data_IF_323391103551
#
_entry.id   IF_323391103551
#
_cell.length_a   1.000
_cell.length_b   1.000
_cell.length_c   1.000
_cell.angle_alpha   90.00
_cell.angle_beta   90.00
_cell.angle_gamma   90.00
#
_symmetry.space_group_name_H-M   'P 1'
#
loop_
_entity.id
_entity.type
_entity.pdbx_description
1 polymer ?
#
# COMPACT_ATOMS: atom_id res chain seq x y z
N UNK A 1 73.01 -11.46 48.49
CA UNK A 1 73.96 -12.69 48.39
C UNK A 1 73.30 -13.58 47.49
N UNK A 2 73.67 -13.70 46.16
CA UNK A 2 75.15 -14.95 45.69
C UNK A 2 74.94 -16.02 46.49
N UNK A 3 74.97 -17.35 45.06
CA UNK A 3 75.68 -17.04 44.07
C UNK A 3 74.79 -18.71 43.24
N UNK A 4 74.78 -18.58 41.95
CA UNK A 4 75.76 -19.06 41.06
C UNK A 4 75.73 -20.16 40.71
N UNK A 5 75.90 -21.46 39.82
CA UNK A 5 76.48 -21.18 38.73
C UNK A 5 76.63 -22.50 38.08
N UNK A 6 76.17 -22.98 37.01
CA UNK A 6 76.88 -23.64 35.37
C UNK A 6 75.87 -24.91 34.84
N UNK A 7 75.88 -24.88 33.71
CA UNK A 7 76.72 -24.48 32.05
C UNK A 7 76.41 -25.71 31.13
N UNK A 8 76.94 -25.52 29.82
CA UNK A 8 76.66 -25.93 28.73
C UNK A 8 76.14 -26.02 27.53
N UNK A 9 76.21 -25.14 26.83
CA UNK A 9 76.92 -25.12 25.34
C UNK A 9 75.96 -25.32 24.25
N UNK A 10 75.03 -24.40 23.08
CA UNK A 10 75.76 -23.88 22.05
C UNK A 10 75.39 -25.01 20.89
N UNK A 11 74.47 -24.01 19.72
CA UNK A 11 75.03 -24.07 18.44
C UNK A 11 73.76 -23.53 18.03
N UNK A 12 73.99 -22.22 17.54
CA UNK A 12 73.05 -21.89 15.57
C UNK A 12 73.11 -22.79 14.61
N UNK A 13 72.38 -22.67 14.36
CA UNK A 13 71.80 -23.09 13.02
C UNK A 13 70.74 -22.20 12.08
N UNK A 14 71.00 -21.09 11.09
CA UNK A 14 70.38 -20.68 10.35
C UNK A 14 69.73 -21.59 9.37
N UNK A 15 67.75 -21.87 9.17
CA UNK A 15 67.55 -22.65 8.69
C UNK A 15 67.04 -21.76 7.20
N UNK A 16 67.12 -22.26 6.27
CA UNK A 16 66.64 -21.83 5.19
C UNK A 16 65.25 -22.58 4.35
N UNK A 17 64.73 -21.23 3.73
CA UNK A 17 63.22 -21.57 3.63
C UNK A 17 62.94 -23.07 2.53
N UNK A 18 62.67 -23.72 2.96
CA UNK A 18 61.70 -25.26 2.45
C UNK A 18 61.12 -24.94 0.98
N UNK A 19 61.17 -25.43 -0.30
CA UNK A 19 60.59 -25.15 -1.53
C UNK A 19 59.02 -25.31 -1.72
N UNK A 20 58.29 -24.91 -1.99
CA UNK A 20 56.65 -25.26 -2.29
C UNK A 20 56.72 -26.43 -3.27
N UNK A 21 55.69 -26.92 -2.78
CA UNK A 21 55.48 -28.82 -4.01
C UNK A 21 54.90 -28.09 -5.24
N UNK A 22 55.57 -28.74 -6.33
CA UNK A 22 55.11 -28.48 -7.79
C UNK A 22 53.78 -29.64 -7.70
N UNK A 23 52.31 -28.20 -8.49
CA UNK A 23 51.50 -29.29 -8.87
C UNK A 23 51.69 -29.69 -10.05
N UNK A 24 50.83 -30.94 -10.82
CA UNK A 24 51.16 -31.77 -12.37
C UNK A 24 49.59 -31.06 -13.06
N UNK A 25 50.04 -30.48 -14.16
CA UNK A 25 48.86 -30.13 -15.30
C UNK A 25 48.07 -30.70 -15.22
N UNK A 26 46.89 -30.85 -14.64
CA UNK A 26 45.36 -31.36 -14.79
C UNK A 26 45.02 -31.47 -16.35
N UNK A 27 44.15 -32.61 -16.99
CA UNK A 27 43.98 -32.80 -18.49
C UNK A 27 43.21 -30.96 -18.67
N UNK A 28 43.47 -30.58 -19.79
CA UNK A 28 43.00 -29.00 -20.38
C UNK A 28 41.50 -29.32 -20.62
N UNK A 29 40.57 -28.50 -19.85
CA UNK A 29 39.65 -28.45 -20.49
C UNK A 29 39.04 -28.25 -21.81
N UNK A 30 37.90 -29.48 -21.87
CA UNK A 30 37.61 -29.22 -23.54
C UNK A 30 36.64 -28.44 -23.61
N UNK A 31 35.96 -28.51 -24.68
CA UNK A 31 35.35 -26.73 -25.21
C UNK A 31 33.80 -26.82 -24.64
N UNK A 32 33.15 -25.71 -23.85
CA UNK A 32 32.58 -25.48 -23.39
C UNK A 32 30.94 -25.94 -24.19
N UNK A 33 30.25 -26.86 -22.94
CA UNK A 33 28.78 -27.56 -23.64
C UNK A 33 27.98 -26.23 -23.68
N UNK A 34 27.71 -26.33 -25.18
CA UNK A 34 26.67 -25.29 -25.59
C UNK A 34 25.44 -26.32 -25.26
N UNK A 35 24.33 -25.54 -24.26
CA UNK A 35 23.22 -25.51 -24.26
C UNK A 35 22.09 -25.14 -25.19
N UNK A 36 21.70 -25.67 -26.14
CA UNK A 36 20.88 -24.30 -26.70
C UNK A 36 20.19 -23.52 -25.24
N UNK A 37 20.17 -22.42 -26.40
CA UNK A 37 19.67 -21.38 -25.68
C UNK A 37 17.97 -21.38 -25.77
N UNK A 38 17.26 -21.50 -25.66
CA UNK A 38 15.97 -21.25 -25.95
C UNK A 38 15.45 -19.95 -25.99
N UNK A 39 15.61 -19.83 -26.97
CA UNK A 39 15.02 -18.30 -27.57
C UNK A 39 14.01 -18.11 -27.03
N UNK A 40 13.14 -17.62 -26.46
CA UNK A 40 12.26 -17.26 -25.83
C UNK A 40 11.36 -15.91 -26.61
N UNK A 41 10.82 -16.42 -28.24
CA UNK A 41 10.03 -16.02 -28.85
C UNK A 41 8.62 -15.82 -28.34
N UNK A 42 8.70 -15.51 -26.77
CA UNK A 42 7.38 -14.90 -26.44
C UNK A 42 7.34 -13.71 -27.35
N UNK A 43 5.61 -13.35 -27.54
CA UNK A 43 5.63 -11.74 -27.73
C UNK A 43 5.90 -11.02 -26.90
N UNK A 44 6.57 -9.99 -27.12
CA UNK A 44 6.47 -9.25 -25.85
C UNK A 44 5.26 -8.20 -26.21
N UNK A 45 4.30 -8.96 -25.41
CA UNK A 45 3.28 -8.09 -24.97
C UNK A 45 4.04 -7.26 -24.37
N UNK A 46 3.45 -6.28 -25.38
CA UNK A 46 3.19 -4.80 -24.37
C UNK A 46 2.37 -5.02 -23.21
N UNK A 47 3.01 -4.90 -21.85
CA UNK A 47 1.97 -4.81 -20.96
C UNK A 47 1.72 -3.09 -20.94
N UNK A 48 1.60 -2.22 -21.68
CA UNK A 48 0.47 -1.01 -21.73
C UNK A 48 0.07 -1.44 -20.26
N UNK A 49 0.47 -1.68 -19.01
CA UNK A 49 0.09 -1.33 -17.83
C UNK A 49 0.19 0.16 -18.17
N UNK A 50 -0.82 1.13 -18.61
CA UNK A 50 -1.34 2.28 -18.16
C UNK A 50 -1.37 2.26 -16.75
N UNK A 51 -0.39 2.74 -15.85
CA UNK A 51 -0.30 2.96 -14.30
C UNK A 51 0.11 4.84 -14.47
N UNK A 52 -1.64 4.72 -14.76
CA UNK A 52 -1.65 6.47 -15.16
C UNK A 52 -2.83 6.97 -14.30
N UNK A 53 -4.02 5.78 -14.23
CA UNK A 53 -5.56 5.62 -13.43
C UNK A 53 -5.80 4.42 -12.10
N UNK A 54 -4.55 4.10 -11.47
CA UNK A 54 -5.41 3.44 -10.50
C UNK A 54 -5.13 4.58 -9.21
N UNK A 55 -6.33 5.53 -9.43
CA UNK A 55 -6.81 6.56 -8.18
C UNK A 55 -8.18 5.76 -7.60
N UNK A 56 -7.70 4.62 -7.00
CA UNK A 56 -8.50 3.69 -6.93
C UNK A 56 -10.35 4.38 -6.24
N UNK A 57 -11.34 4.42 -7.33
CA UNK A 57 -12.51 4.49 -6.95
C UNK A 57 -12.75 2.96 -7.23
N UNK A 58 -13.54 2.16 -5.92
CA UNK A 58 -13.34 0.83 -6.40
C UNK A 58 -15.23 1.06 -6.44
N UNK A 59 -15.68 1.03 -7.45
CA UNK A 59 -17.48 0.25 -7.44
C UNK A 59 -17.60 -1.38 -7.22
N UNK A 60 -17.95 -1.21 -5.78
CA UNK A 60 -18.49 -2.51 -5.12
C UNK A 60 -19.80 -3.07 -5.62
N UNK A 61 -20.35 -3.77 -6.22
CA UNK A 61 -21.90 -4.36 -5.29
C UNK A 61 -22.14 -5.40 -5.05
N UNK A 62 -22.75 -4.88 -3.97
CA UNK A 62 -23.16 -5.38 -1.86
C UNK A 62 -23.96 -6.65 -2.60
N UNK A 63 -25.13 -6.42 -3.71
CA UNK A 63 -26.32 -7.14 -4.15
C UNK A 63 -26.24 -6.57 -5.66
N UNK A 64 -27.37 -7.09 -6.30
CA UNK A 64 -27.82 -6.82 -7.33
C UNK A 64 -28.75 -5.41 -7.89
N UNK A 65 -29.26 -5.35 -6.16
CA UNK A 65 -29.83 -4.10 -6.21
C UNK A 65 -29.20 -3.05 -5.43
N UNK A 66 -27.47 -3.01 -5.24
CA UNK A 66 -27.19 -2.10 -4.65
C UNK A 66 -25.67 -2.24 -4.69
N UNK A 67 -25.52 -1.07 -4.76
CA UNK A 67 -24.20 -0.84 -5.65
C UNK A 67 -22.98 0.65 -4.63
N UNK A 68 -21.91 0.72 -3.92
CA UNK A 68 -20.97 1.42 -3.42
C UNK A 68 -19.76 1.81 -3.98
N UNK A 69 -19.29 2.93 -4.34
CA UNK A 69 -18.57 3.28 -4.82
C UNK A 69 -17.73 3.82 -3.35
N UNK A 70 -16.40 3.22 -3.15
CA UNK A 70 -15.31 3.62 -2.27
C UNK A 70 -14.66 4.00 -2.75
N UNK A 71 -13.76 4.95 -2.10
CA UNK A 71 -13.03 6.48 -2.19
C UNK A 71 -11.69 6.56 -0.45
N UNK A 72 -10.57 6.56 -1.01
CA UNK A 72 -9.74 6.93 0.25
C UNK A 72 -9.36 8.67 0.17
N UNK A 73 -9.60 8.34 1.42
CA UNK A 73 -9.79 9.62 1.97
C UNK A 73 -8.47 10.80 2.02
N UNK A 74 -7.38 9.64 1.95
CA UNK A 74 -6.38 10.53 1.06
C UNK A 74 -6.07 11.12 0.16
N UNK A 75 -7.03 10.64 -1.04
CA UNK A 75 -7.22 10.78 -2.16
C UNK A 75 -8.26 12.38 -2.18
N UNK A 76 -9.09 12.40 -1.25
CA UNK A 76 -9.93 13.21 -1.14
C UNK A 76 -9.52 14.23 -0.32
N UNK A 77 -9.13 14.27 0.59
CA UNK A 77 -8.72 15.55 1.53
C UNK A 77 -6.80 15.57 1.70
N UNK A 78 -7.23 17.12 2.29
CA UNK A 78 -5.81 17.01 2.80
C UNK A 78 -5.33 16.64 4.08
N UNK A 79 -4.42 16.03 4.84
CA UNK A 79 -4.00 15.26 5.80
C UNK A 79 -5.04 16.44 6.99
N UNK A 80 -5.60 15.48 7.99
CA UNK A 80 -6.43 15.86 9.02
C UNK A 80 -7.79 16.98 8.47
N UNK A 81 -7.76 17.29 7.50
CA UNK A 81 -8.71 17.86 6.82
C UNK A 81 -9.99 17.62 6.31
N UNK A 82 -11.07 18.12 6.19
CA UNK A 82 -12.37 18.23 5.32
C UNK A 82 -12.15 18.63 3.97
N UNK A 83 -11.17 19.87 3.88
CA UNK A 83 -11.18 20.37 2.48
C UNK A 83 -10.50 19.52 1.31
N UNK A 84 -10.99 19.64 0.13
CA UNK A 84 -10.86 18.51 -1.24
C UNK A 84 -9.76 18.99 -1.96
N UNK A 85 -9.02 17.77 -2.05
CA UNK A 85 -8.32 18.66 -3.23
C UNK A 85 -8.10 18.58 -4.58
N UNK A 86 -7.41 19.16 -5.46
CA UNK A 86 -7.51 19.28 -7.06
C UNK A 86 -8.29 17.87 -7.69
N UNK A 87 -6.98 16.89 -7.06
CA UNK A 87 -7.35 15.11 -7.11
C UNK A 87 -8.96 14.88 -6.99
N UNK A 88 -9.18 15.27 -6.01
CA UNK A 88 -10.54 15.03 -5.94
C UNK A 88 -11.85 15.39 -6.19
N UNK A 89 -11.61 16.17 -7.35
CA UNK A 89 -12.55 16.78 -8.34
C UNK A 89 -12.56 16.11 -9.42
N UNK A 90 -11.53 15.32 -9.86
CA UNK A 90 -11.83 14.37 -11.18
C UNK A 90 -12.46 13.19 -10.71
N UNK A 91 -11.98 12.72 -8.92
CA UNK A 91 -12.45 11.44 -8.80
C UNK A 91 -13.97 11.55 -8.68
N UNK A 92 -14.48 13.03 -8.05
CA UNK A 92 -15.66 13.21 -7.70
C UNK A 92 -16.62 13.11 -9.16
N UNK A 93 -15.73 13.55 -10.20
CA UNK A 93 -16.92 14.15 -11.46
C UNK A 93 -17.20 12.53 -11.97
N UNK A 94 -16.33 11.46 -11.68
CA UNK A 94 -16.09 10.39 -12.01
C UNK A 94 -17.29 9.43 -11.52
N UNK A 95 -17.19 9.77 -9.96
CA UNK A 95 -18.37 9.15 -9.23
C UNK A 95 -19.87 10.07 -9.72
N UNK A 96 -19.92 11.23 -10.12
CA UNK A 96 -20.95 11.75 -10.50
C UNK A 96 -21.47 11.50 -11.64
N UNK A 97 -20.98 11.19 -12.87
CA UNK A 97 -21.26 10.33 -13.86
C UNK A 97 -22.09 9.12 -13.57
N UNK A 98 -20.93 8.10 -12.95
CA UNK A 98 -21.60 6.78 -12.49
C UNK A 98 -22.61 6.83 -11.82
N UNK A 99 -23.36 8.25 -10.84
CA UNK A 99 -24.42 8.30 -9.92
C UNK A 99 -25.57 8.67 -11.07
N UNK A 100 -25.40 9.24 -12.35
CA UNK A 100 -26.32 9.58 -13.24
C UNK A 100 -27.33 9.05 -14.04
N UNK A 101 -25.98 7.86 -14.47
CA UNK A 101 -26.10 6.77 -15.18
C UNK A 101 -26.40 5.64 -14.26
N UNK A 102 -26.41 5.07 -13.35
CA UNK A 102 -26.70 3.75 -12.69
C UNK A 102 -27.78 4.16 -11.13
N UNK A 103 -27.81 5.35 -10.95
CA UNK A 103 -28.62 5.66 -9.76
C UNK A 103 -30.63 6.13 -10.17
N UNK A 104 -30.36 6.47 -11.37
CA UNK A 104 -31.58 6.52 -11.76
C UNK A 104 -32.62 7.61 -10.69
N UNK A 105 -31.99 8.51 -10.38
CA UNK A 105 -32.55 9.72 -9.68
C UNK A 105 -32.53 9.42 -8.27
N UNK A 106 -32.26 7.99 -7.88
CA UNK A 106 -32.88 7.50 -5.95
C UNK A 106 -31.68 8.19 -5.05
N UNK A 107 -32.38 8.04 -3.87
CA UNK A 107 -31.77 8.15 -2.90
C UNK A 107 -29.77 7.73 -2.95
N UNK A 108 -28.92 8.45 -2.37
CA UNK A 108 -27.64 8.53 -2.40
C UNK A 108 -27.42 8.65 -0.63
N UNK A 109 -26.28 7.41 -0.38
CA UNK A 109 -25.66 7.20 0.86
C UNK A 109 -24.40 7.78 0.93
N UNK A 110 -23.96 9.03 1.47
CA UNK A 110 -22.63 9.41 1.66
C UNK A 110 -22.14 9.06 3.14
N UNK A 111 -21.19 7.70 3.50
CA UNK A 111 -20.70 7.37 4.16
C UNK A 111 -19.17 8.08 4.91
N UNK A 112 -18.58 8.51 5.91
CA UNK A 112 -17.50 9.18 6.08
C UNK A 112 -17.15 8.14 7.43
N UNK A 113 -15.86 7.91 6.63
CA UNK A 113 -14.69 6.87 8.03
C UNK A 113 -13.47 7.55 8.33
N UNK A 114 -13.05 7.23 9.59
CA UNK A 114 -11.39 7.32 9.98
C UNK A 114 -10.46 6.35 10.37
N UNK A 115 -9.50 6.49 10.41
CA UNK A 115 -8.55 5.69 11.60
C UNK A 115 -8.83 5.42 12.73
N UNK A 116 -8.57 4.64 13.56
CA UNK A 116 -8.69 4.45 15.24
C UNK A 116 -7.78 5.41 15.95
N UNK A 117 -7.25 6.37 15.65
CA UNK A 117 -6.37 7.68 16.35
C UNK A 117 -7.33 8.86 16.20
N UNK A 118 -6.83 8.94 17.70
CA UNK A 118 -7.55 10.38 18.11
C UNK A 118 -9.13 9.80 18.76
N UNK A 119 -9.68 10.46 19.93
CA UNK A 119 -10.85 10.32 20.34
C UNK A 119 -11.85 10.07 19.51
N UNK A 120 -13.00 9.29 19.59
CA UNK A 120 -14.27 8.73 18.81
C UNK A 120 -15.44 10.13 18.87
N UNK A 121 -15.31 11.00 19.64
CA UNK A 121 -15.91 12.15 18.76
C UNK A 121 -15.23 13.32 18.16
N UNK A 122 -14.03 13.18 18.15
CA UNK A 122 -12.87 13.50 17.46
C UNK A 122 -13.44 13.27 16.02
N UNK A 123 -13.53 11.62 15.66
CA UNK A 123 -13.33 11.23 14.83
C UNK A 123 -14.80 10.55 14.17
N UNK A 124 -15.88 11.16 14.68
CA UNK A 124 -17.40 11.13 14.84
C UNK A 124 -17.66 12.64 14.23
N UNK A 125 -16.80 13.52 14.21
CA UNK A 125 -17.15 15.05 13.86
C UNK A 125 -16.24 14.74 12.89
N UNK A 126 -15.26 14.47 12.17
CA UNK A 126 -14.01 14.67 11.18
C UNK A 126 -15.08 14.03 10.06
N UNK A 127 -15.40 12.34 9.95
CA UNK A 127 -16.15 11.75 9.17
C UNK A 127 -17.14 12.12 8.76
N UNK A 128 -18.27 13.27 9.68
CA UNK A 128 -19.39 13.49 8.77
C UNK A 128 -19.04 14.78 8.32
N UNK A 129 -17.97 15.77 8.94
CA UNK A 129 -17.65 17.13 7.87
C UNK A 129 -17.16 16.13 6.51
N UNK A 130 -16.79 15.43 6.49
CA UNK A 130 -15.83 14.49 5.04
C UNK A 130 -16.90 14.44 4.45
N UNK A 131 -17.56 13.62 5.01
CA UNK A 131 -18.80 13.09 4.02
C UNK A 131 -19.65 14.68 3.18
N UNK A 132 -20.02 15.55 4.26
CA UNK A 132 -20.89 16.56 3.85
C UNK A 132 -19.75 17.43 2.88
N UNK A 133 -18.85 17.49 2.93
CA UNK A 133 -17.89 18.32 2.01
C UNK A 133 -17.72 17.43 0.64
N UNK A 134 -18.09 15.84 0.68
CA UNK A 134 -18.36 15.43 -0.88
C UNK A 134 -19.63 15.65 -1.28
N UNK A 135 -20.62 15.71 0.31
CA UNK A 135 -22.27 15.63 -0.76
C UNK A 135 -22.16 17.09 -1.46
N UNK A 136 -21.75 18.38 -0.41
CA UNK A 136 -21.47 19.77 -1.61
C UNK A 136 -20.58 19.75 -2.38
N UNK A 137 -19.75 18.92 -3.05
CA UNK A 137 -18.96 18.92 -4.52
C UNK A 137 -19.72 18.09 -5.84
N UNK A 138 -20.67 16.94 -4.94
CA UNK A 138 -21.10 15.75 -5.85
C UNK A 138 -22.69 17.17 -6.78
N UNK A 139 -23.14 17.51 -5.43
CA UNK A 139 -24.79 18.06 -5.38
C UNK A 139 -25.12 18.94 -7.07
N UNK A 140 -23.80 20.37 -7.15
CA UNK A 140 -23.66 20.48 -8.41
C UNK A 140 -23.87 19.60 -9.56
N UNK A 141 -22.87 18.44 -9.21
CA UNK A 141 -21.71 18.02 -10.61
C UNK A 141 -23.86 16.63 -11.00
N UNK A 142 -24.45 16.65 -9.81
CA UNK A 142 -25.17 15.55 -10.01
C UNK A 142 -27.15 16.80 -10.22
N UNK A 143 -26.53 18.27 -10.40
CA UNK A 143 -28.09 19.02 -10.71
C UNK A 143 -28.91 18.38 -12.09
N UNK A 144 -30.26 18.31 -11.68
CA UNK A 144 -31.20 17.42 -12.70
C UNK A 144 -31.43 16.25 -13.07
N UNK A 145 -30.30 15.25 -12.08
CA UNK A 145 -30.68 14.00 -12.01
C UNK A 145 -31.59 13.46 -11.33
N UNK A 146 -32.35 14.32 -10.30
CA UNK A 146 -33.47 13.91 -9.39
C UNK A 146 -32.63 13.33 -8.07
N UNK A 147 -31.41 12.81 -8.01
CA UNK A 147 -30.58 12.57 -6.94
C UNK A 147 -30.91 13.39 -5.60
N UNK A 148 -30.86 12.58 -4.65
CA UNK A 148 -30.77 13.28 -2.96
C UNK A 148 -30.18 12.40 -2.77
N UNK A 149 -29.27 13.12 -1.75
CA UNK A 149 -28.55 12.63 -0.36
C UNK A 149 -28.96 12.76 0.45
N UNK A 150 -27.91 11.72 1.47
CA UNK A 150 -28.12 11.53 3.05
C UNK A 150 -26.36 11.19 3.35
N UNK A 151 -26.27 11.86 4.36
CA UNK A 151 -24.63 11.82 4.65
C UNK A 151 -24.77 11.43 6.56
N UNK A 152 -23.89 11.05 6.59
CA UNK A 152 -23.50 9.82 8.13
C UNK A 152 -22.10 10.00 8.60
N UNK A 153 -21.73 10.02 9.52
CA UNK A 153 -20.24 9.94 10.11
C UNK A 153 -20.33 8.68 10.54
N UNK A 154 -19.42 7.94 11.02
CA UNK A 154 -19.11 6.75 11.08
C UNK A 154 -17.84 6.62 12.02
N UNK A 155 -17.24 7.65 11.86
CA UNK A 155 -15.89 7.98 12.74
C UNK A 155 -14.92 6.43 12.39
N UNK A 156 -14.42 5.84 13.48
CA UNK A 156 -13.36 4.79 13.92
C UNK A 156 -14.51 3.29 13.98
N UNK A 157 -15.46 3.49 14.02
CA UNK A 157 -16.41 2.37 14.09
C UNK A 157 -16.77 1.76 13.39
N UNK A 158 -16.64 1.29 12.09
CA UNK A 158 -16.68 0.65 11.08
C UNK A 158 -15.65 0.40 10.29
N UNK A 159 -14.64 -0.19 10.79
CA UNK A 159 -13.17 -0.69 10.16
C UNK A 159 -13.10 -1.56 9.22
N UNK A 160 -12.84 -1.44 7.69
CA UNK A 160 -12.69 -2.79 6.73
C UNK A 160 -11.30 -3.15 6.81
N UNK A 161 -10.18 -2.67 7.63
CA UNK A 161 -8.79 -3.56 7.82
C UNK A 161 -8.54 -3.19 9.74
N UNK A 162 -8.04 -3.81 9.90
CA UNK A 162 -7.27 -4.09 12.16
C UNK A 162 -6.35 -3.05 11.64
N UNK A 163 -6.57 -1.96 12.33
CA UNK A 163 -5.99 -0.45 12.84
C UNK A 163 -4.57 -0.48 13.42
N UNK A 164 -4.24 -2.46 14.19
CA UNK A 164 -3.38 -2.53 14.42
C UNK A 164 -3.08 -3.87 13.99
N UNK A 165 -1.41 -4.32 14.17
CA UNK A 165 -1.70 -6.12 13.62
C UNK A 165 -0.69 -6.56 15.21
N UNK A 166 0.01 -8.05 15.09
CA UNK A 166 1.30 -8.41 15.52
C UNK A 166 2.34 -8.19 14.77
N UNK A 167 3.94 -8.24 15.61
CA UNK A 167 4.55 -8.14 14.84
C UNK A 167 5.41 -9.35 14.85
N UNK A 168 6.79 -9.08 14.48
CA UNK A 168 7.22 -10.79 14.47
C UNK A 168 7.45 -11.62 16.11
N UNK A 169 7.31 -10.56 16.97
CA UNK A 169 7.36 -10.91 18.45
C UNK A 169 6.16 -10.95 18.96
N UNK A 170 4.93 -11.05 18.25
CA UNK A 170 3.19 -10.96 18.89
C UNK A 170 3.03 -10.09 19.59
N UNK A 171 3.89 -8.43 19.43
CA UNK A 171 3.28 -7.36 20.49
C UNK A 171 2.16 -6.77 19.05
N UNK A 172 1.05 -6.55 19.91
CA UNK A 172 0.19 -5.48 18.77
C UNK A 172 0.90 -3.92 18.70
N UNK A 173 1.14 -3.73 17.41
CA UNK A 173 1.87 -2.41 16.65
C UNK A 173 0.83 -1.86 15.83
N UNK A 174 1.05 -0.24 15.58
CA UNK A 174 0.25 0.19 14.64
C UNK A 174 0.66 -0.49 13.63
N UNK A 175 -0.90 -0.42 12.97
CA UNK A 175 -0.89 -0.96 11.34
C UNK A 175 -1.20 0.12 10.05
N UNK A 176 -0.60 0.91 9.76
CA UNK A 176 -0.49 1.72 8.91
C UNK A 176 -1.42 1.33 7.34
N UNK A 177 -1.28 0.57 7.18
CA UNK A 177 -1.95 0.46 5.57
C UNK A 177 -3.37 -0.70 6.16
N UNK A 178 -3.67 -1.02 7.50
CA UNK A 178 -5.31 -1.35 7.77
C UNK A 178 -5.81 0.34 8.27
N UNK A 179 -4.78 1.39 8.57
CA UNK A 179 -5.70 2.53 9.21
C UNK A 179 -5.84 3.51 7.44
N UNK A 180 -4.95 2.98 6.60
CA UNK A 180 -4.88 3.89 5.16
C UNK A 180 -6.40 3.07 5.02
N UNK A 181 -6.85 2.50 4.76
CA UNK A 181 -8.01 1.82 4.64
C UNK A 181 -9.30 1.80 4.88
N UNK A 182 -9.05 2.42 5.86
CA UNK A 182 -10.44 2.59 7.09
C UNK A 182 -10.51 4.20 7.02
N UNK A 183 -9.30 4.93 6.94
CA UNK A 183 -9.78 6.03 5.83
C UNK A 183 -10.41 6.45 4.46
N UNK A 184 -11.74 6.67 4.51
CA UNK A 184 -12.44 6.16 3.23
C UNK A 184 -13.20 6.85 3.37
N UNK A 185 -13.75 7.13 1.97
CA UNK A 185 -15.53 7.55 2.00
C UNK A 185 -16.40 7.05 1.08
N UNK A 186 -17.80 6.22 1.65
CA UNK A 186 -18.07 5.56 0.79
C UNK A 186 -19.64 5.68 0.32
N UNK A 187 -19.77 5.50 -1.08
CA UNK A 187 -21.15 6.13 -1.58
C UNK A 187 -22.04 4.79 -1.74
N UNK A 188 -23.41 5.06 -1.17
CA UNK A 188 -23.83 3.88 -1.49
C UNK A 188 -25.02 4.25 -2.17
N UNK A 189 -25.60 3.23 -3.52
CA UNK A 189 -26.91 4.00 -3.97
C UNK A 189 -27.94 2.51 -4.47
N UNK A 190 -29.38 2.43 -5.06
CA UNK A 190 -30.09 1.57 -5.32
C UNK A 190 -29.60 1.61 -6.84
N UNK A 191 -29.53 0.94 -7.91
CA UNK A 191 -29.74 0.80 -9.08
C UNK A 191 -31.43 0.73 -9.83
#
# INVERSE_FOLDING_TARGET
MFRSVSAALAALAVAAPSPAPTQDPGPAPGPPARAPIVEIRAPVVDIELRVSDLEESIIDADTPARSRITMAADILFAFDRATLTARADKQLARAAATLKQEAGGKRVQIDGHTDARGEDAYNLALSLRRAKAVERALAPLVEGSGITFTVKGHGAAVPVAANTAPNEYGQIVDNPKGRAKNRRVEITFSR
#
